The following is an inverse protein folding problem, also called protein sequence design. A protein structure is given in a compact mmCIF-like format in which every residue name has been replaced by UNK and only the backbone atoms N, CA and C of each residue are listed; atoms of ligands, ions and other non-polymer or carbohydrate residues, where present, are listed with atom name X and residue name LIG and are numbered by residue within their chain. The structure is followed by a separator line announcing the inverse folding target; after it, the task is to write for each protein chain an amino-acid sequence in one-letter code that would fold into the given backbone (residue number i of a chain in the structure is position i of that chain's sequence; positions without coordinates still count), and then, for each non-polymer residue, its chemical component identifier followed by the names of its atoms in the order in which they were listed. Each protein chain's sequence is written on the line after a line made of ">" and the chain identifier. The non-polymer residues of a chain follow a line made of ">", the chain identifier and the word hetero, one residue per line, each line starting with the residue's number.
data_IF_356014353314
#
_entry.id   IF_356014353314
#
_cell.length_a   1.000
_cell.length_b   1.000
_cell.length_c   1.000
_cell.angle_alpha   90.00
_cell.angle_beta   90.00
_cell.angle_gamma   90.00
#
_symmetry.space_group_name_H-M   'P 1'
#
loop_
_entity.id
_entity.type
_entity.pdbx_description
1 polymer ?
#
# COMPACT_ATOMS: atom_id res chain seq x y z
N UNK A 1 8.21 26.87 26.24
CA UNK A 1 7.40 26.49 25.79
C UNK A 1 6.91 25.05 26.18
N UNK A 2 6.78 24.46 27.06
CA UNK A 2 6.44 22.87 27.24
C UNK A 2 5.51 22.28 26.78
N UNK A 3 5.04 21.65 25.91
CA UNK A 3 4.31 21.36 25.41
C UNK A 3 3.95 20.01 26.48
N UNK A 4 3.00 20.24 26.96
CA UNK A 4 2.05 19.10 27.84
C UNK A 4 1.60 17.85 26.93
N UNK A 5 2.48 16.54 26.72
CA UNK A 5 1.84 15.92 25.97
C UNK A 5 1.03 15.23 26.86
N UNK A 6 -0.27 15.71 26.47
CA UNK A 6 -1.84 14.78 26.78
C UNK A 6 -2.29 13.52 26.47
N UNK A 7 -1.74 12.82 27.13
CA UNK A 7 -1.78 10.83 27.25
C UNK A 7 -3.28 10.91 26.07
N UNK A 8 -3.44 9.84 25.19
CA UNK A 8 -4.43 9.43 24.04
C UNK A 8 -5.14 9.24 25.54
N UNK A 9 -6.71 9.84 25.19
CA UNK A 9 -7.76 8.46 25.71
C UNK A 9 -8.13 7.28 25.35
N UNK A 10 -8.47 6.55 25.79
CA UNK A 10 -9.05 4.97 25.47
C UNK A 10 -9.46 5.25 24.37
N UNK A 11 -10.80 6.26 24.45
CA UNK A 11 -12.02 6.16 23.13
C UNK A 11 -11.06 6.67 21.74
N UNK A 12 -10.07 7.68 21.98
CA UNK A 12 -9.34 7.89 20.98
C UNK A 12 -8.22 6.18 19.96
N UNK A 13 -8.02 5.84 21.33
CA UNK A 13 -6.84 4.77 20.95
C UNK A 13 -7.88 3.52 20.15
N UNK A 14 -8.91 2.98 20.95
CA UNK A 14 -10.22 2.27 20.72
C UNK A 14 -10.82 2.98 18.81
N UNK A 15 -10.97 4.10 18.81
CA UNK A 15 -11.46 4.74 17.15
C UNK A 15 -10.53 4.41 16.07
N UNK A 16 -9.26 4.56 16.85
CA UNK A 16 -8.46 4.42 15.53
C UNK A 16 -7.97 2.73 15.42
N UNK A 17 -8.25 1.90 16.51
CA UNK A 17 -7.64 0.53 16.15
C UNK A 17 -9.60 0.39 15.27
N UNK A 18 -10.82 0.63 15.29
CA UNK A 18 -11.86 0.57 14.83
C UNK A 18 -11.18 1.09 13.11
N UNK A 19 -10.34 1.81 13.42
CA UNK A 19 -10.22 2.78 12.07
C UNK A 19 -9.12 2.28 10.86
N UNK A 20 -8.52 1.15 11.24
CA UNK A 20 -7.44 -0.06 10.69
C UNK A 20 -8.73 -0.88 10.51
N UNK A 21 -9.33 -1.68 11.16
CA UNK A 21 -10.39 -2.50 11.02
C UNK A 21 -10.98 -2.68 10.14
N UNK A 22 -11.56 -1.07 9.67
CA UNK A 22 -12.90 -0.41 8.91
C UNK A 22 -12.07 -0.86 7.25
N UNK A 23 -10.92 0.03 7.67
CA UNK A 23 -10.00 -0.36 6.51
C UNK A 23 -9.18 -1.47 6.14
N UNK A 24 -9.34 -2.51 6.55
CA UNK A 24 -8.67 -3.51 6.37
C UNK A 24 -9.72 -4.13 5.24
N UNK A 25 -11.35 -4.37 6.22
CA UNK A 25 -12.43 -5.02 5.37
C UNK A 25 -12.55 -4.35 4.35
N UNK A 26 -12.77 -2.50 4.18
CA UNK A 26 -13.12 -2.00 2.96
C UNK A 26 -12.06 -2.69 1.77
N UNK A 27 -10.23 -2.89 2.20
CA UNK A 27 -9.60 -3.08 1.04
C UNK A 27 -9.86 -4.57 0.68
N UNK A 28 -10.01 -5.47 1.48
CA UNK A 28 -10.52 -6.44 1.31
C UNK A 28 -11.71 -6.47 0.25
N UNK A 29 -12.72 -5.66 0.45
CA UNK A 29 -13.58 -5.42 -0.54
C UNK A 29 -13.23 -4.82 -2.00
N UNK A 30 -12.27 -3.89 -2.08
CA UNK A 30 -11.36 -3.20 -2.97
C UNK A 30 -11.03 -4.17 -4.14
N UNK A 31 -9.97 -5.55 -3.36
CA UNK A 31 -9.37 -6.15 -3.82
C UNK A 31 -10.67 -7.44 -4.61
N UNK A 32 -11.48 -7.86 -3.73
CA UNK A 32 -12.72 -8.68 -4.68
C UNK A 32 -13.65 -7.49 -6.06
N UNK A 33 -13.69 -6.20 -5.50
CA UNK A 33 -14.04 -5.53 -6.47
C UNK A 33 -13.15 -5.62 -8.31
N UNK A 34 -11.86 -5.50 -7.56
CA UNK A 34 -11.07 -5.86 -8.65
C UNK A 34 -10.81 -7.27 -9.45
N UNK A 35 -11.41 -8.43 -8.60
CA UNK A 35 -11.11 -9.66 -9.36
C UNK A 35 -12.47 -9.91 -10.14
N UNK A 36 -13.89 -9.39 -10.00
CA UNK A 36 -14.73 -9.04 -10.53
C UNK A 36 -15.54 -8.37 -11.32
N UNK A 37 -14.42 -7.01 -11.37
CA UNK A 37 -15.17 -6.25 -12.01
C UNK A 37 -16.11 -5.29 -11.79
N UNK A 38 -16.26 -5.45 -10.18
CA UNK A 38 -17.48 -4.76 -9.96
C UNK A 38 -18.27 -3.22 -10.16
N UNK A 39 -18.99 -3.09 -10.15
CA UNK A 39 -19.85 -1.79 -9.86
C UNK A 39 -19.07 -0.49 -9.49
N UNK A 40 -18.91 0.71 -10.53
CA UNK A 40 -18.43 1.85 -10.20
C UNK A 40 -18.69 2.21 -9.07
N UNK A 41 -20.01 2.29 -8.20
CA UNK A 41 -20.11 3.09 -7.30
C UNK A 41 -19.46 2.26 -6.00
N UNK A 42 -19.51 0.52 -6.26
CA UNK A 42 -19.20 -0.09 -4.68
C UNK A 42 -17.38 0.03 -4.77
N UNK A 43 -16.81 -0.59 -5.65
CA UNK A 43 -15.52 -0.18 -5.94
C UNK A 43 -14.76 1.93 -5.44
N UNK A 44 -15.53 2.88 -5.95
CA UNK A 44 -15.31 3.81 -5.93
C UNK A 44 -15.79 3.95 -3.74
N UNK A 45 -16.63 3.42 -3.24
CA UNK A 45 -16.96 3.39 -1.75
C UNK A 45 -15.59 2.78 -1.33
N UNK A 46 -15.50 1.54 -1.48
CA UNK A 46 -14.66 0.84 -1.00
C UNK A 46 -13.49 1.66 -0.95
N UNK A 47 -12.81 2.48 -2.33
CA UNK A 47 -11.75 3.19 -2.15
C UNK A 47 -11.41 4.33 -1.73
N UNK A 48 -12.61 5.10 -1.54
CA UNK A 48 -12.82 6.31 -1.06
C UNK A 48 -12.69 6.04 0.86
N UNK A 49 -12.96 4.79 0.86
CA UNK A 49 -13.06 4.39 2.77
C UNK A 49 -11.59 3.59 2.82
N UNK A 50 -10.71 3.18 2.55
CA UNK A 50 -9.80 2.59 2.80
C UNK A 50 -8.57 3.98 2.69
N UNK A 51 -8.89 4.83 1.64
CA UNK A 51 -8.24 6.09 1.71
C UNK A 51 -8.25 6.68 2.79
N UNK A 52 -9.69 7.19 2.98
CA UNK A 52 -10.04 7.54 4.60
C UNK A 52 -8.98 7.57 5.90
N UNK A 53 -9.41 6.14 5.62
CA UNK A 53 -8.63 5.10 6.91
C UNK A 53 -7.30 5.24 7.26
N UNK A 54 -6.72 5.07 5.87
CA UNK A 54 -5.22 5.83 5.90
C UNK A 54 -4.93 6.96 6.44
N UNK A 55 -5.66 7.92 5.44
CA UNK A 55 -5.20 9.29 5.69
C UNK A 55 -5.38 9.63 7.32
N UNK A 56 -6.82 8.93 7.83
CA UNK A 56 -6.60 9.18 9.70
C UNK A 56 -5.30 8.40 9.97
N UNK A 57 -5.08 6.88 10.33
CA UNK A 57 -4.26 6.39 10.44
C UNK A 57 -3.22 7.28 10.59
N UNK A 58 -2.43 7.51 9.69
CA UNK A 58 -0.93 8.36 9.37
C UNK A 58 -1.20 9.52 10.31
N UNK A 59 -1.62 10.33 10.35
CA UNK A 59 -1.97 11.64 10.87
C UNK A 59 -2.41 11.62 12.85
N UNK A 60 -3.24 10.20 12.95
CA UNK A 60 -3.13 10.01 14.34
C UNK A 60 -1.66 10.20 15.28
N UNK A 61 -1.26 10.99 15.16
CA UNK A 61 0.25 11.07 15.54
C UNK A 61 0.27 11.47 17.58
N UNK A 62 -1.03 11.34 17.80
CA UNK A 62 -0.99 11.35 19.69
C UNK A 62 -1.32 10.53 20.16
N UNK A 63 -1.79 9.64 19.49
CA UNK A 63 -1.98 8.22 20.12
C UNK A 63 -0.77 7.33 20.89
N UNK A 64 -1.35 6.49 21.61
CA UNK A 64 -0.50 5.43 22.47
C UNK A 64 0.54 5.10 22.01
N UNK A 65 2.00 4.76 22.33
CA UNK A 65 3.17 4.09 21.85
C UNK A 65 2.98 2.90 21.45
N UNK A 66 1.91 1.75 21.84
CA UNK A 66 1.68 0.82 21.86
C UNK A 66 1.03 0.67 20.49
N UNK A 67 -0.20 1.91 20.08
CA UNK A 67 -0.56 2.29 18.54
C UNK A 67 0.19 2.42 17.63
N UNK A 68 1.31 3.37 17.85
CA UNK A 68 2.68 4.08 17.12
C UNK A 68 3.11 2.75 16.33
N UNK A 69 3.58 1.63 17.71
CA UNK A 69 4.57 0.57 17.32
C UNK A 69 3.72 -0.19 16.11
N UNK A 70 2.60 -0.47 16.40
CA UNK A 70 1.54 -1.46 15.37
C UNK A 70 1.74 -0.46 13.96
N UNK A 71 1.05 0.76 13.88
CA UNK A 71 1.31 1.34 12.83
C UNK A 71 2.56 1.26 11.82
N UNK A 72 3.70 1.54 12.67
CA UNK A 72 5.15 1.42 12.36
C UNK A 72 5.44 0.06 11.53
N UNK A 73 5.03 -1.19 12.11
CA UNK A 73 5.44 -2.23 11.55
C UNK A 73 4.23 -2.40 10.29
N UNK A 74 2.76 -2.14 10.31
CA UNK A 74 2.13 -1.96 8.91
C UNK A 74 2.90 -0.77 8.20
N UNK A 75 3.32 0.12 8.02
CA UNK A 75 4.20 1.20 7.63
C UNK A 75 5.43 0.64 6.89
N UNK A 76 5.76 -0.62 7.36
CA UNK A 76 7.26 -1.37 7.04
C UNK A 76 6.59 -2.24 5.80
N UNK A 77 5.57 -3.06 5.79
CA UNK A 77 4.77 -3.87 4.59
C UNK A 77 4.28 -3.11 3.94
N UNK A 78 3.72 -1.99 3.85
CA UNK A 78 3.11 -1.37 2.82
C UNK A 78 4.60 -0.70 2.26
N UNK A 79 5.61 0.13 2.66
CA UNK A 79 6.37 0.32 2.06
C UNK A 79 7.27 -0.94 1.38
N UNK A 80 7.39 -1.73 1.74
CA UNK A 80 8.09 -3.08 1.29
C UNK A 80 7.56 -3.65 -0.01
N UNK A 81 5.94 -3.43 -0.12
CA UNK A 81 5.51 -3.82 -0.97
C UNK A 81 5.94 -2.82 -2.62
N UNK A 82 5.93 -1.58 -2.10
CA UNK A 82 5.96 -0.12 -3.39
C UNK A 82 7.61 -0.22 -3.57
N UNK A 83 8.36 -0.78 -2.60
CA UNK A 83 10.01 -0.63 -2.57
C UNK A 83 9.79 -1.86 -3.61
N UNK A 84 9.59 -3.12 -3.56
CA UNK A 84 9.80 -3.86 -3.76
C UNK A 84 9.20 -3.98 -5.62
N UNK A 85 8.08 -3.14 -5.48
CA UNK A 85 6.70 -3.27 -6.79
C UNK A 85 8.59 -1.83 -7.88
N UNK A 86 8.55 -0.93 -7.46
CA UNK A 86 9.67 0.24 -8.19
C UNK A 86 10.99 -0.50 -8.47
N UNK A 87 11.36 -1.41 -7.16
CA UNK A 87 12.99 -2.26 -8.33
C UNK A 87 12.56 -3.01 -9.15
N UNK A 88 11.69 -4.01 -9.20
CA UNK A 88 11.24 -4.35 -10.25
C UNK A 88 10.96 -4.05 -11.11
N UNK A 89 10.24 -2.71 -11.20
CA UNK A 89 10.03 -2.24 -12.39
C UNK A 89 10.88 -1.05 -13.10
N UNK A 90 12.06 -1.40 -12.68
CA UNK A 90 13.44 -0.51 -12.79
C UNK A 90 14.44 -1.98 -13.24
N UNK A 91 14.43 -2.71 -12.85
CA UNK A 91 14.74 -4.10 -13.76
C UNK A 91 14.44 -4.50 -14.43
N UNK A 92 13.21 -4.25 -15.02
CA UNK A 92 12.13 -4.48 -16.39
C UNK A 92 12.86 -3.37 -17.31
N UNK A 93 12.76 -2.33 -16.82
CA UNK A 93 13.01 -1.02 -17.33
C UNK A 93 14.23 -1.16 -18.39
N UNK A 94 15.56 -1.38 -17.44
CA UNK A 94 16.63 -2.20 -17.75
C UNK A 94 16.79 -3.06 -19.00
N UNK A 95 16.45 -3.88 -19.08
CA UNK A 95 16.13 -5.15 -19.28
C UNK A 95 15.84 -4.83 -20.84
N UNK A 96 14.13 -4.17 -21.13
CA UNK A 96 13.49 -4.05 -22.43
C UNK A 96 14.42 -2.44 -23.17
N UNK A 97 15.24 -1.72 -22.04
CA UNK A 97 16.30 -1.03 -22.62
C UNK A 97 17.85 -1.73 -23.58
N UNK A 98 17.97 -2.98 -22.93
CA UNK A 98 19.29 -3.26 -23.60
C UNK A 98 18.60 -4.71 -24.74
N UNK A 99 17.33 -4.94 -24.59
CA UNK A 99 16.93 -6.15 -25.61
C UNK A 99 16.35 -5.05 -26.47
N UNK A 100 16.05 -3.77 -26.79
CA UNK A 100 16.14 -2.87 -27.81
C UNK A 100 16.94 -2.48 -28.44
N UNK A 101 18.73 -2.10 -27.67
CA UNK A 101 19.24 -1.53 -27.76
C UNK A 101 20.02 -3.08 -29.01
N UNK A 102 20.05 -4.41 -28.57
CA UNK A 102 20.63 -5.48 -29.02
C UNK A 102 20.09 -6.07 -29.93
N UNK A 103 18.50 -5.65 -30.43
CA UNK A 103 17.70 -5.98 -31.73
C UNK A 103 17.99 -5.09 -32.33
N UNK A 104 18.71 -3.54 -32.52
CA UNK A 104 18.48 -3.14 -33.22
C UNK A 104 19.92 -3.25 -33.72
N UNK A 105 21.20 -3.69 -33.02
CA UNK A 105 22.33 -3.58 -33.29
C UNK A 105 22.49 -4.69 -34.13
N UNK A 106 21.46 -5.79 -34.05
CA UNK A 106 21.53 -6.76 -34.73
C UNK A 106 21.02 -6.75 -35.88
N UNK A 107 20.93 -5.67 -36.77
CA UNK A 107 19.96 -5.64 -38.06
C UNK A 107 18.63 -6.08 -38.09
N UNK A 108 17.66 -6.24 -37.31
CA UNK A 108 16.37 -7.24 -37.26
C UNK A 108 15.48 -6.01 -36.91
N UNK A 109 15.70 -4.79 -37.17
CA UNK A 109 15.28 -3.38 -36.75
C UNK A 109 14.62 -3.25 -35.81
N UNK A 110 14.03 -1.54 -35.15
CA UNK A 110 14.22 -1.34 -33.93
C UNK A 110 12.78 -2.15 -33.66
N UNK A 111 12.75 -3.16 -32.67
CA UNK A 111 11.33 -3.33 -32.05
C UNK A 111 10.48 -1.90 -31.80
N UNK A 112 9.12 -1.98 -32.38
CA UNK A 112 8.75 -1.18 -32.16
C UNK A 112 8.70 -1.06 -30.84
N UNK A 113 8.93 0.71 -30.14
CA UNK A 113 8.82 0.75 -28.81
C UNK A 113 6.98 1.11 -28.82
N UNK A 114 6.22 0.32 -28.91
CA UNK A 114 5.02 0.58 -29.04
C UNK A 114 4.45 -0.48 -28.24
N UNK A 115 4.14 0.24 -26.95
CA UNK A 115 3.49 -0.46 -26.05
C UNK A 115 3.50 -1.86 -25.08
N UNK A 116 4.47 -2.71 -25.66
CA UNK A 116 5.31 -3.98 -25.33
C UNK A 116 6.63 -4.10 -24.21
N UNK A 117 7.18 -2.88 -25.20
CA UNK A 117 9.17 -2.62 -24.36
C UNK A 117 9.00 -1.68 -22.86
N UNK A 118 7.97 -0.72 -22.54
CA UNK A 118 7.84 -0.03 -21.42
C UNK A 118 6.21 -0.67 -20.79
N UNK A 119 5.30 -1.17 -21.41
CA UNK A 119 4.80 -2.20 -20.42
C UNK A 119 5.82 -2.77 -19.18
N UNK A 120 6.28 -2.35 -18.43
CA UNK A 120 6.33 -2.67 -17.12
C UNK A 120 4.96 -3.14 -16.58
N UNK A 121 4.98 -4.63 -16.26
CA UNK A 121 3.56 -4.77 -16.33
C UNK A 121 3.04 -4.35 -14.78
N UNK A 122 2.20 -3.92 -14.28
CA UNK A 122 1.44 -4.26 -12.94
C UNK A 122 0.14 -2.97 -13.16
N UNK A 123 -0.77 -2.91 -13.38
CA UNK A 123 -2.38 -1.87 -13.06
C UNK A 123 -1.94 -1.07 -11.83
N UNK A 124 -1.06 0.05 -11.87
CA UNK A 124 -0.87 0.75 -10.49
C UNK A 124 -1.82 1.19 -9.72
N UNK A 125 -2.87 0.67 -10.55
CA UNK A 125 -4.08 0.39 -8.83
C UNK A 125 -3.90 -0.39 -8.32
N UNK A 126 -3.86 -1.65 -8.86
CA UNK A 126 -3.36 -2.72 -8.02
C UNK A 126 -2.55 -3.21 -7.31
N UNK A 127 -1.27 -2.62 -8.00
CA UNK A 127 -0.37 -2.16 -6.66
C UNK A 127 -0.38 -0.84 -5.46
N UNK A 128 -1.27 -0.08 -5.70
CA UNK A 128 -1.95 1.04 -4.57
C UNK A 128 -2.21 -0.10 -3.27
N UNK A 129 -3.47 -1.22 -4.17
CA UNK A 129 -4.72 -1.67 -3.61
C UNK A 129 -3.77 -2.80 -2.17
N UNK A 130 -2.56 -3.32 -2.93
CA UNK A 130 -1.91 -4.56 -2.66
C UNK A 130 -1.17 -3.61 -1.07
N UNK A 131 -0.42 -2.62 -1.64
CA UNK A 131 0.44 -1.91 -0.59
C UNK A 131 -0.20 -1.15 0.70
N UNK A 132 -1.67 -0.89 0.56
CA UNK A 132 -2.53 -0.77 1.11
C UNK A 132 -3.33 -1.72 2.00
N UNK A 133 -3.09 -3.03 1.59
CA UNK A 133 -3.41 -4.65 2.09
C UNK A 133 -2.44 -4.94 2.90
N UNK A 134 -1.14 -4.55 2.73
CA UNK A 134 0.24 -4.88 3.08
C UNK A 134 0.10 -4.41 4.41
N UNK A 135 -0.33 -2.73 4.54
CA UNK A 135 -0.17 -1.58 5.59
C UNK A 135 -1.16 -2.82 6.61
N UNK A 136 -2.74 -2.70 6.52
CA UNK A 136 -3.37 -3.26 7.12
C UNK A 136 -2.73 -4.32 7.78
N UNK A 137 -2.33 -5.77 6.78
CA UNK A 137 -1.64 -6.90 7.16
C UNK A 137 -0.78 -6.58 8.00
N UNK A 138 0.12 -6.21 7.94
CA UNK A 138 1.26 -5.85 9.06
C UNK A 138 0.90 -4.88 10.18
N UNK A 139 0.11 -4.48 9.76
CA UNK A 139 -0.79 -3.79 11.31
C UNK A 139 -1.22 -5.39 12.17
N UNK A 140 -2.25 -5.98 11.74
CA UNK A 140 -2.97 -7.03 12.03
C UNK A 140 -1.78 -7.96 12.66
N UNK A 141 -0.67 -8.46 12.15
CA UNK A 141 0.14 -9.13 12.09
C UNK A 141 0.46 -8.83 13.65
N UNK A 142 0.83 -7.12 13.91
CA UNK A 142 1.71 -6.76 14.70
C UNK A 142 1.03 -6.97 16.02
N UNK A 143 -0.54 -6.89 15.90
CA UNK A 143 -1.59 -7.01 16.76
C UNK A 143 -1.99 -8.09 17.42
N UNK A 144 -1.92 -9.24 16.86
CA UNK A 144 -1.28 -10.95 16.86
C UNK A 144 -0.08 -11.41 17.66
N UNK A 145 0.97 -10.48 16.74
CA UNK A 145 2.16 -11.22 18.06
C UNK A 145 2.21 -10.10 19.01
N UNK A 146 1.26 -9.28 19.58
CA UNK A 146 1.55 -8.56 20.89
C UNK A 146 2.92 -7.85 20.86
N UNK A 147 3.21 -7.44 19.75
CA UNK A 147 4.22 -6.21 19.39
C UNK A 147 3.53 -4.96 20.19
N UNK A 148 4.40 -3.66 20.70
CA UNK A 148 4.43 -3.23 22.05
C UNK A 148 3.35 -3.38 23.30
N UNK A 149 3.71 -5.29 23.80
CA UNK A 149 3.66 -5.24 25.02
C UNK A 149 4.46 -4.68 26.05
N UNK A 150 5.09 -4.21 26.34
CA UNK A 150 6.07 -3.72 27.01
C UNK A 150 5.67 -3.44 28.48
#
# INVERSE_FOLDING_TARGET
>A
MMFEFQASSARETSAALFTAWLGLGANLILLGCYAVEAPLLLTGAALMTVGACLFVLIFSTRLDEHFNALRHVGLRWGMAVIALYLSASAILAVYHGGYSVGTFAAGVGAPSITDDALRVPVDGYLVMVLAALAFHLGFAFARVRGTGAA
#
